data_IF_702532728774
#
_entry.id   IF_702532728774
#
_cell.length_a   1.000
_cell.length_b   1.000
_cell.length_c   1.000
_cell.angle_alpha   90.00
_cell.angle_beta   90.00
_cell.angle_gamma   90.00
#
_symmetry.space_group_name_H-M   'P 1'
#
loop_
_entity.id
_entity.type
_entity.pdbx_description
1 polymer ?
#
# COMPACT_ATOMS: atom_id res chain seq x y z
N UNK A 1 -11.37 -16.35 13.92
CA UNK A 1 -10.89 -16.44 12.88
C UNK A 1 -9.27 -15.52 12.96
N UNK A 2 -7.97 -15.45 12.73
CA UNK A 2 -7.00 -15.06 12.91
C UNK A 2 -7.39 -13.77 12.14
N UNK A 3 -7.71 -12.65 12.08
CA UNK A 3 -7.37 -11.65 10.95
C UNK A 3 -5.80 -11.21 10.68
N UNK A 4 -5.25 -11.84 10.07
CA UNK A 4 -4.03 -11.62 9.51
C UNK A 4 -3.67 -10.28 9.00
N UNK A 5 -3.21 -8.64 9.71
CA UNK A 5 -3.24 -7.60 9.29
C UNK A 5 -1.91 -7.67 7.97
N UNK A 6 -1.97 -7.39 6.61
CA UNK A 6 -1.42 -7.44 5.38
C UNK A 6 -1.23 -6.40 5.34
N UNK A 7 0.50 -5.70 5.34
CA UNK A 7 0.77 -4.19 5.28
C UNK A 7 1.64 -4.49 4.37
N UNK A 8 1.66 -3.37 3.11
CA UNK A 8 2.09 -3.11 2.08
C UNK A 8 3.71 -2.86 2.26
N UNK A 9 4.26 -3.02 1.77
CA UNK A 9 5.62 -2.16 1.28
C UNK A 9 5.55 -1.38 -0.25
N UNK A 10 5.87 0.02 -0.52
CA UNK A 10 5.84 0.29 -2.53
C UNK A 10 7.63 1.12 -2.01
N UNK A 11 8.21 0.39 -2.86
CA UNK A 11 9.85 1.17 -2.34
C UNK A 11 9.52 1.90 -4.17
N UNK A 12 9.83 3.32 -3.70
CA UNK A 12 9.85 4.33 -4.87
C UNK A 12 8.81 4.83 -4.92
N UNK A 13 8.88 6.39 -4.81
CA UNK A 13 7.84 7.08 -4.89
C UNK A 13 7.59 7.87 -5.84
N UNK A 14 8.07 7.39 -7.15
CA UNK A 14 7.79 7.88 -8.50
C UNK A 14 6.28 7.81 -8.29
N UNK A 15 5.72 7.95 -9.90
CA UNK A 15 4.08 8.19 -10.35
C UNK A 15 4.02 6.65 -10.65
N UNK A 16 4.40 5.79 -10.70
CA UNK A 16 3.93 4.54 -9.98
C UNK A 16 3.92 3.85 -8.97
N UNK A 17 4.90 4.57 -8.12
CA UNK A 17 4.74 4.14 -6.72
C UNK A 17 3.93 5.04 -6.14
N UNK A 18 3.90 6.26 -6.47
CA UNK A 18 2.27 7.15 -6.01
C UNK A 18 1.08 6.58 -6.43
N UNK A 19 0.33 6.03 -7.30
CA UNK A 19 -0.45 5.57 -7.69
C UNK A 19 -0.48 4.37 -7.46
N UNK A 20 0.40 3.10 -7.33
CA UNK A 20 -0.17 1.90 -6.84
C UNK A 20 -0.25 2.24 -5.33
N UNK A 21 0.43 3.04 -4.54
CA UNK A 21 -0.32 3.29 -2.40
C UNK A 21 -1.45 4.27 -2.86
N UNK A 22 -2.11 5.12 -3.58
CA UNK A 22 -3.28 5.64 -3.73
C UNK A 22 -3.77 4.44 -4.00
N UNK A 23 -3.82 3.94 -4.61
CA UNK A 23 -4.93 2.67 -5.17
C UNK A 23 -5.23 1.57 -4.22
N UNK A 24 -3.98 0.88 -3.63
CA UNK A 24 -4.15 0.10 -2.16
C UNK A 24 -4.69 1.36 -1.24
N UNK A 25 -4.71 2.32 -0.59
CA UNK A 25 -5.30 2.84 0.69
C UNK A 25 -6.72 3.21 0.27
N UNK A 26 -6.90 3.44 -1.01
CA UNK A 26 -8.50 3.32 -1.97
C UNK A 26 -9.02 2.15 -1.13
N UNK A 27 -8.38 1.32 -1.30
CA UNK A 27 -9.55 -0.54 -1.02
C UNK A 27 -9.18 -0.88 0.13
N UNK A 28 -8.81 0.20 1.47
CA UNK A 28 -8.60 -0.39 2.56
C UNK A 28 -7.32 -1.07 3.09
N UNK A 29 -6.24 -1.26 2.09
CA UNK A 29 -5.28 -2.07 2.38
C UNK A 29 -3.90 -0.97 2.81
N UNK A 30 -3.56 -1.21 4.26
CA UNK A 30 -2.19 -0.34 4.80
C UNK A 30 -1.05 -0.82 3.81
N UNK A 31 -0.43 0.92 4.27
CA UNK A 31 0.41 0.84 3.21
C UNK A 31 1.39 1.79 3.30
N UNK A 32 2.99 1.38 3.44
CA UNK A 32 4.19 2.53 3.50
C UNK A 32 4.70 2.53 2.11
N UNK A 33 5.19 3.75 1.59
CA UNK A 33 6.09 4.14 0.97
C UNK A 33 7.27 4.75 1.48
N UNK A 34 8.49 3.79 0.74
CA UNK A 34 9.75 3.95 1.00
C UNK A 34 10.69 4.57 -0.37
#
# INVERSE_FOLDING_TARGET
MTTEHKQVVVVGAGPSGSTVSALLKSRGIDVVVI
#
